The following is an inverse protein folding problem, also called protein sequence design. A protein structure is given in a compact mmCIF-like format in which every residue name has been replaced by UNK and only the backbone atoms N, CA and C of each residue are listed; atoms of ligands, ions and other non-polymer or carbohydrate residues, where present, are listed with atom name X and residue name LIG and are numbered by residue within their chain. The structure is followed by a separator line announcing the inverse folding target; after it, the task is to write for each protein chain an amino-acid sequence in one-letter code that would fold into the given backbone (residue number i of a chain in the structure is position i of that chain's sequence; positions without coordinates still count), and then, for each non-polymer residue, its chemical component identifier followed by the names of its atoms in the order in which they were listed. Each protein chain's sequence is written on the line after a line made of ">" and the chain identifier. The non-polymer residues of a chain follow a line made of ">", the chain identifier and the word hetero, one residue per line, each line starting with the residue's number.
data_IF_298324291586
#
_entry.id   IF_298324291586
#
_cell.length_a   1.000
_cell.length_b   1.000
_cell.length_c   1.000
_cell.angle_alpha   90.00
_cell.angle_beta   90.00
_cell.angle_gamma   90.00
#
_symmetry.space_group_name_H-M   'P 1'
#
loop_
_entity.id
_entity.type
_entity.pdbx_description
1 polymer ?
#
# COMPACT_ATOMS: atom_id res chain seq x y z
N UNK A 1 26.44 -17.96 -6.80
CA UNK A 1 26.25 -17.74 -5.80
C UNK A 1 25.38 -19.48 -5.00
N UNK A 2 25.86 -19.78 -4.16
CA UNK A 2 25.20 -20.84 -3.01
C UNK A 2 24.79 -19.80 -1.92
N UNK A 3 23.36 -20.34 -1.56
CA UNK A 3 22.77 -19.85 -0.50
C UNK A 3 22.02 -21.07 0.35
N UNK A 4 22.17 -21.40 1.77
CA UNK A 4 21.65 -21.89 2.74
C UNK A 4 20.52 -21.12 3.40
N UNK A 5 19.49 -21.74 3.85
CA UNK A 5 18.43 -20.61 4.13
C UNK A 5 17.30 -21.58 5.36
N UNK A 6 17.53 -21.12 7.07
CA UNK A 6 16.81 -22.02 8.07
C UNK A 6 16.14 -20.65 8.46
N UNK A 7 15.11 -21.59 8.30
CA UNK A 7 13.71 -20.27 8.98
C UNK A 7 12.92 -20.83 10.14
N UNK A 8 12.52 -20.23 11.03
CA UNK A 8 11.56 -20.91 11.97
C UNK A 8 10.54 -19.85 12.34
N UNK A 9 9.63 -20.07 12.32
CA UNK A 9 8.20 -19.21 12.40
C UNK A 9 7.02 -20.10 13.45
N UNK A 10 6.37 -18.88 14.31
CA UNK A 10 4.85 -19.44 14.37
C UNK A 10 3.78 -18.56 14.14
N UNK A 11 2.75 -19.19 13.62
CA UNK A 11 1.65 -18.22 13.27
C UNK A 11 0.45 -17.94 14.39
N UNK A 12 -0.35 -16.97 14.53
CA UNK A 12 -1.42 -16.83 15.46
C UNK A 12 -2.37 -16.40 14.84
N UNK A 13 -3.61 -16.90 15.01
CA UNK A 13 -4.95 -16.08 14.40
C UNK A 13 -6.11 -16.50 15.25
N UNK A 14 -6.81 -15.38 15.78
CA UNK A 14 -7.91 -15.08 16.30
C UNK A 14 -9.23 -14.32 15.85
N UNK A 15 -10.34 -14.35 16.16
CA UNK A 15 -11.65 -13.81 15.76
C UNK A 15 -12.64 -13.64 16.91
N UNK A 16 -13.21 -12.54 16.66
CA UNK A 16 -14.52 -12.96 17.53
C UNK A 16 -15.68 -11.94 17.14
N UNK A 17 -16.67 -12.32 16.87
CA UNK A 17 -17.89 -11.38 16.47
C UNK A 17 -19.00 -12.10 17.16
N UNK A 18 -19.88 -10.76 17.75
CA UNK A 18 -20.95 -10.33 18.55
C UNK A 18 -21.84 -9.57 17.82
N UNK A 19 -23.11 -10.06 17.80
CA UNK A 19 -24.40 -9.11 17.51
C UNK A 19 -25.09 -9.09 18.86
N UNK A 20 -25.52 -7.90 19.44
CA UNK A 20 -26.87 -7.76 20.16
C UNK A 20 -28.13 -6.89 19.80
N UNK A 21 -29.36 -7.59 19.29
CA UNK A 21 -30.70 -6.95 19.47
C UNK A 21 -30.69 -6.14 20.56
N UNK A 22 -30.89 -4.59 20.81
CA UNK A 22 -31.35 -3.85 21.60
C UNK A 22 -32.48 -4.00 21.74
N UNK A 23 -32.87 -3.61 20.59
CA UNK A 23 -34.59 -4.17 20.38
C UNK A 23 -34.91 -4.35 18.58
N UNK A 24 -36.66 -4.42 18.40
CA UNK A 24 -36.64 -5.12 16.92
C UNK A 24 -36.51 -4.50 16.23
N UNK A 25 -35.42 -3.01 16.34
CA UNK A 25 -35.52 -2.04 15.37
C UNK A 25 -33.90 -1.22 15.57
N UNK A 26 -32.86 -2.03 16.57
CA UNK A 26 -31.37 -1.36 17.11
C UNK A 26 -30.98 -3.30 17.14
N UNK A 27 -29.80 -3.03 16.53
CA UNK A 27 -28.52 -3.67 16.38
C UNK A 27 -27.67 -3.50 16.84
N UNK A 28 -26.62 -3.36 17.15
CA UNK A 28 -25.04 -3.56 17.58
C UNK A 28 -24.23 -4.51 17.65
N UNK A 29 -23.62 -4.51 16.57
CA UNK A 29 -22.76 -5.43 15.48
C UNK A 29 -20.97 -5.24 16.38
N UNK A 30 -20.37 -6.41 16.91
CA UNK A 30 -19.00 -5.55 17.48
C UNK A 30 -17.93 -7.21 16.87
N UNK A 31 -17.05 -6.43 16.35
CA UNK A 31 -15.81 -8.03 15.70
C UNK A 31 -14.50 -7.25 16.12
N UNK A 32 -13.47 -8.37 16.37
CA UNK A 32 -12.75 -8.10 16.79
C UNK A 32 -11.56 -9.26 15.73
N UNK A 33 -10.52 -8.58 15.28
CA UNK A 33 -9.41 -10.01 14.69
C UNK A 33 -8.12 -9.99 15.09
N UNK A 34 -7.59 -10.53 15.21
CA UNK A 34 -5.94 -10.18 15.03
C UNK A 34 -5.11 -11.82 14.38
N UNK A 35 -3.91 -11.43 13.08
CA UNK A 35 -3.52 -12.87 12.53
C UNK A 35 -2.17 -12.08 12.57
N UNK A 36 -1.53 -13.03 12.78
CA UNK A 36 0.23 -12.40 12.68
C UNK A 36 1.40 -13.52 12.80
N UNK A 37 2.33 -13.37 12.63
CA UNK A 37 3.32 -14.34 12.63
C UNK A 37 4.66 -13.59 13.09
N UNK A 38 5.43 -14.31 13.87
CA UNK A 38 7.09 -13.87 14.59
C UNK A 38 7.44 -15.18 13.83
N UNK A 39 9.00 -14.96 13.38
CA UNK A 39 9.97 -15.81 12.64
C UNK A 39 11.50 -15.06 13.31
N UNK A 40 12.27 -16.50 12.50
CA UNK A 40 13.89 -16.33 13.24
C UNK A 40 14.34 -17.14 11.98
N UNK A 41 15.20 -16.27 11.51
CA UNK A 41 15.71 -16.92 10.12
C UNK A 41 17.64 -16.63 10.17
N UNK A 42 18.14 -17.59 9.77
CA UNK A 42 19.48 -17.30 9.51
C UNK A 42 19.74 -18.21 8.03
N UNK A 43 20.42 -17.12 7.68
CA UNK A 43 21.25 -17.94 6.37
C UNK A 43 22.40 -18.01 6.35
N UNK A 44 23.07 -18.69 5.38
CA UNK A 44 24.51 -18.38 4.96
C UNK A 44 24.73 -18.22 3.74
N UNK A 45 25.66 -17.29 2.69
CA UNK A 45 25.70 -17.58 1.66
C UNK A 45 27.07 -17.52 1.25
N UNK A 46 27.91 -17.96 -0.38
CA UNK A 46 28.90 -17.68 -1.00
C UNK A 46 28.63 -17.07 -1.83
N UNK A 47 29.55 -15.99 -1.95
CA UNK A 47 29.26 -15.24 -3.87
C UNK A 47 30.73 -15.54 -3.93
N UNK A 48 30.61 -15.13 -5.73
CA UNK A 48 31.85 -15.44 -6.10
C UNK A 48 31.37 -14.58 -7.54
N UNK A 49 32.21 -13.69 -7.62
CA UNK A 49 32.12 -12.55 -8.34
C UNK A 49 33.73 -12.98 -9.80
N UNK A 50 33.33 -12.46 -10.98
CA UNK A 50 33.54 -12.82 -11.94
C UNK A 50 33.97 -11.30 -12.74
N UNK A 51 34.97 -11.20 -13.54
CA UNK A 51 35.13 -10.00 -14.35
C UNK A 51 34.04 -10.44 -15.62
N UNK A 52 34.34 -8.92 -16.27
CA UNK A 52 33.48 -8.91 -17.13
C UNK A 52 33.52 -10.14 -18.42
N UNK A 53 34.58 -10.79 -18.52
CA UNK A 53 34.81 -11.72 -19.33
C UNK A 53 34.50 -13.32 -18.80
N UNK A 54 33.95 -13.41 -17.56
CA UNK A 54 33.75 -14.58 -16.84
C UNK A 54 34.60 -15.44 -16.72
N UNK A 55 35.84 -15.38 -16.84
CA UNK A 55 37.07 -16.13 -17.13
C UNK A 55 37.93 -15.41 -15.59
N UNK A 56 38.14 -14.59 -15.28
CA UNK A 56 38.63 -13.87 -14.44
C UNK A 56 38.16 -13.74 -13.02
N UNK A 57 38.57 -14.13 -12.22
CA UNK A 57 37.98 -14.30 -10.09
C UNK A 57 38.43 -13.23 -9.94
N UNK A 58 37.18 -11.95 -9.43
CA UNK A 58 37.49 -10.59 -9.03
C UNK A 58 37.40 -10.59 -7.37
N UNK A 59 36.23 -11.21 -7.06
CA UNK A 59 36.36 -11.43 -5.56
C UNK A 59 35.59 -12.79 -4.74
N UNK A 60 35.47 -13.16 -3.84
CA UNK A 60 34.51 -13.66 -2.99
C UNK A 60 34.24 -13.30 -1.99
N UNK A 61 33.46 -13.88 -1.07
CA UNK A 61 33.16 -13.36 0.21
C UNK A 61 32.06 -14.66 0.85
N UNK A 62 31.33 -14.82 2.00
CA UNK A 62 30.47 -15.51 2.85
C UNK A 62 29.93 -14.31 3.60
N UNK A 63 28.14 -14.88 3.74
CA UNK A 63 27.57 -14.04 3.92
C UNK A 63 26.88 -14.86 5.72
N UNK A 64 26.74 -14.10 6.80
CA UNK A 64 26.18 -14.85 7.88
C UNK A 64 25.15 -13.84 8.22
N UNK A 65 23.97 -14.21 7.89
CA UNK A 65 22.84 -13.31 8.13
C UNK A 65 21.69 -13.99 9.12
N UNK A 66 21.30 -13.03 10.70
CA UNK A 66 20.39 -13.50 11.20
C UNK A 66 19.48 -12.23 11.33
N UNK A 67 18.42 -12.94 11.21
CA UNK A 67 17.09 -11.97 11.29
C UNK A 67 15.94 -12.14 12.34
N UNK A 68 15.29 -11.50 12.67
CA UNK A 68 14.11 -12.25 13.79
C UNK A 68 13.11 -10.82 13.40
N UNK A 69 11.71 -11.49 12.98
CA UNK A 69 10.77 -10.74 12.07
C UNK A 69 9.65 -11.13 12.77
N UNK A 70 8.50 -9.55 13.04
CA UNK A 70 7.03 -10.34 13.85
C UNK A 70 6.13 -9.29 12.89
N UNK A 71 5.07 -9.47 12.59
CA UNK A 71 4.12 -8.44 11.70
C UNK A 71 2.85 -9.43 12.13
N UNK A 72 1.83 -8.00 12.64
CA UNK A 72 0.57 -8.27 12.94
C UNK A 72 -0.43 -7.63 12.13
N UNK A 73 -1.46 -8.02 12.33
CA UNK A 73 -2.81 -7.36 11.91
C UNK A 73 -3.84 -7.35 12.34
N UNK A 74 -4.53 -6.59 13.22
CA UNK A 74 -4.96 -6.28 14.33
C UNK A 74 -5.94 -5.33 13.97
N UNK A 75 -7.53 -5.80 13.84
CA UNK A 75 -8.80 -5.03 13.02
C UNK A 75 -10.05 -5.07 14.53
N UNK A 76 -10.98 -4.51 14.40
CA UNK A 76 -11.05 -3.90 15.16
C UNK A 76 -13.16 -3.05 14.42
N UNK A 77 -14.29 -4.03 14.44
CA UNK A 77 -15.23 -2.76 14.19
C UNK A 77 -16.19 -2.85 15.23
N UNK A 78 -17.16 -1.71 15.02
CA UNK A 78 -18.53 -1.52 16.07
C UNK A 78 -19.24 -0.67 14.98
N UNK A 79 -20.04 -1.58 14.42
CA UNK A 79 -21.72 -0.82 13.73
C UNK A 79 -22.93 -1.00 14.38
N UNK A 80 -23.32 -0.04 14.78
CA UNK A 80 -24.99 0.39 15.45
C UNK A 80 -25.48 0.67 13.66
N UNK A 81 -26.94 -0.15 14.06
CA UNK A 81 -27.94 -0.21 12.81
C UNK A 81 -29.14 0.41 13.93
N UNK A 82 -29.88 1.32 13.31
CA UNK A 82 -31.00 1.73 13.80
C UNK A 82 -31.92 1.47 12.58
N UNK A 83 -33.40 1.21 12.36
CA UNK A 83 -34.47 0.74 11.55
C UNK A 83 -35.69 1.90 11.73
N UNK A 84 -36.28 2.49 10.77
CA UNK A 84 -37.46 2.98 11.35
C UNK A 84 -39.00 1.91 11.69
N UNK A 85 -39.43 2.65 13.02
CA UNK A 85 -40.94 1.55 12.96
C UNK A 85 -42.03 1.72 11.59
N UNK A 86 -42.06 2.89 10.57
CA UNK A 86 -42.60 2.84 9.97
C UNK A 86 -42.39 2.07 8.73
N UNK A 87 -41.06 2.19 8.35
CA UNK A 87 -40.38 1.47 7.23
C UNK A 87 -39.50 1.08 7.38
N UNK A 88 -38.66 -0.50 7.16
CA UNK A 88 -37.66 -1.17 7.96
C UNK A 88 -36.91 -1.01 6.69
N UNK A 89 -36.85 -0.54 5.60
CA UNK A 89 -36.23 -0.21 4.47
C UNK A 89 -35.50 1.38 5.29
N UNK A 90 -36.02 1.96 5.92
CA UNK A 90 -35.12 3.26 6.63
C UNK A 90 -34.36 2.66 7.59
N UNK A 91 -32.83 3.17 7.48
CA UNK A 91 -32.01 2.97 8.09
C UNK A 91 -30.74 3.60 8.03
N UNK A 92 -30.57 3.98 9.53
CA UNK A 92 -29.11 4.75 9.76
C UNK A 92 -28.03 3.72 9.98
N UNK A 93 -26.78 3.94 9.92
CA UNK A 93 -26.16 3.30 10.13
C UNK A 93 -24.80 4.12 10.70
N UNK A 94 -24.12 3.62 11.92
CA UNK A 94 -22.85 4.16 12.53
C UNK A 94 -21.92 3.35 12.70
N UNK A 95 -20.59 3.63 11.74
CA UNK A 95 -19.59 2.31 11.56
C UNK A 95 -18.55 3.22 12.07
N UNK A 96 -17.64 2.47 13.54
CA UNK A 96 -16.44 2.27 13.55
C UNK A 96 -15.46 1.08 13.30
N UNK A 97 -14.41 1.95 12.62
CA UNK A 97 -13.22 0.79 12.43
C UNK A 97 -12.00 1.37 12.65
N UNK A 98 -11.19 0.25 13.12
CA UNK A 98 -10.16 0.69 13.37
C UNK A 98 -9.03 -0.88 13.29
N UNK A 99 -7.72 -0.43 12.41
CA UNK A 99 -6.81 -1.46 11.65
C UNK A 99 -5.30 -0.90 12.24
N UNK A 100 -4.58 -2.14 12.77
CA UNK A 100 -3.19 -1.60 13.03
C UNK A 100 -2.57 -2.57 12.33
N UNK A 101 -1.44 -2.62 12.02
CA UNK A 101 -0.52 -3.45 11.43
C UNK A 101 1.19 -2.70 12.10
N UNK A 102 1.07 -3.50 13.17
CA UNK A 102 2.53 -3.21 13.71
C UNK A 102 3.62 -4.06 13.25
N UNK A 103 4.85 -4.09 12.35
CA UNK A 103 5.57 -5.09 12.38
C UNK A 103 6.89 -4.64 12.95
N UNK A 104 7.92 -5.35 12.97
CA UNK A 104 9.40 -5.44 13.42
C UNK A 104 10.25 -6.28 12.86
N UNK A 105 11.54 -5.69 12.56
CA UNK A 105 12.57 -6.38 11.77
C UNK A 105 13.94 -6.14 12.53
N UNK A 106 14.70 -6.88 12.82
CA UNK A 106 16.20 -6.93 13.77
C UNK A 106 16.49 -7.98 12.74
N UNK A 107 18.00 -7.67 12.16
CA UNK A 107 18.94 -8.67 11.26
C UNK A 107 19.88 -7.99 11.48
N UNK A 108 21.02 -9.09 10.98
CA UNK A 108 22.38 -9.24 11.24
C UNK A 108 23.10 -9.43 10.01
N UNK A 109 23.98 -8.55 9.27
CA UNK A 109 24.33 -9.27 8.05
C UNK A 109 25.89 -9.05 8.20
N UNK A 110 26.29 -10.50 8.50
CA UNK A 110 28.05 -10.39 8.91
C UNK A 110 28.80 -11.05 7.56
N UNK A 111 29.44 -9.65 6.45
CA UNK A 111 30.65 -10.45 5.59
C UNK A 111 31.65 -11.43 6.81
N UNK A 112 32.09 -12.31 6.01
CA UNK A 112 33.22 -13.33 6.37
C UNK A 112 34.60 -13.98 5.07
N UNK A 113 35.67 -14.20 5.20
CA UNK A 113 36.34 -14.36 4.56
C UNK A 113 36.15 -13.83 3.14
N UNK A 114 36.68 -12.38 3.02
CA UNK A 114 36.43 -11.63 1.97
C UNK A 114 38.23 -12.18 1.47
N UNK A 115 38.02 -12.25 0.29
CA UNK A 115 39.09 -12.27 -0.69
C UNK A 115 38.84 -11.82 -1.97
N UNK A 116 40.19 -10.77 -2.24
CA UNK A 116 39.98 -10.25 -3.34
C UNK A 116 41.15 -11.37 -4.28
N UNK A 117 41.35 -10.87 -5.96
CA UNK A 117 42.16 -11.44 -6.33
C UNK A 117 43.93 -10.59 -6.10
N UNK A 118 44.36 -11.21 -6.16
CA UNK A 118 45.89 -10.81 -5.96
C UNK A 118 46.64 -9.67 -5.88
N UNK A 119 45.81 -8.93 -7.33
CA UNK A 119 46.29 -7.86 -7.96
C UNK A 119 44.94 -6.43 -7.56
N UNK A 120 43.92 -7.08 -7.45
CA UNK A 120 42.44 -6.51 -7.22
C UNK A 120 41.90 -6.07 -5.56
N UNK A 121 42.87 -5.25 -4.65
CA UNK A 121 42.80 -5.33 -3.65
C UNK A 121 41.88 -3.75 -3.32
N UNK A 122 41.85 -3.24 -4.34
CA UNK A 122 41.06 -1.60 -4.22
C UNK A 122 39.59 -1.84 -4.48
N UNK A 123 39.06 -3.05 -5.21
CA UNK A 123 37.88 -3.58 -5.42
C UNK A 123 36.73 -3.43 -4.19
N UNK A 124 37.64 -4.26 -3.19
CA UNK A 124 37.16 -4.54 -1.88
C UNK A 124 36.73 -3.34 -0.92
N UNK A 125 38.04 -2.34 -0.87
CA UNK A 125 38.00 -0.74 -0.61
C UNK A 125 36.80 -0.06 -1.44
N UNK A 126 36.70 -0.19 -2.73
CA UNK A 126 35.66 0.31 -2.89
C UNK A 126 34.23 -0.06 -3.12
N UNK A 127 34.29 -1.67 -2.52
CA UNK A 127 32.78 -2.14 -2.28
C UNK A 127 32.53 -1.65 -0.73
N UNK A 128 33.51 -1.08 -0.24
CA UNK A 128 32.80 -1.18 1.39
C UNK A 128 32.56 -1.85 1.94
N UNK A 129 32.52 -3.12 2.11
CA UNK A 129 31.38 -4.08 2.66
C UNK A 129 31.90 -4.26 4.35
N UNK A 130 30.51 -3.76 5.28
CA UNK A 130 30.89 -3.35 6.45
C UNK A 130 29.64 -4.24 6.72
N UNK A 131 29.88 -5.06 7.79
CA UNK A 131 29.17 -5.50 8.75
C UNK A 131 27.56 -4.53 8.98
N UNK A 132 26.55 -5.50 8.65
CA UNK A 132 25.90 -4.69 9.45
C UNK A 132 24.26 -4.91 10.28
N UNK A 133 23.70 -4.10 11.44
CA UNK A 133 22.50 -4.67 12.13
C UNK A 133 21.54 -3.49 11.63
N UNK A 134 20.37 -3.62 11.26
CA UNK A 134 19.22 -3.32 10.90
C UNK A 134 17.82 -3.64 11.77
N UNK A 135 17.46 -2.16 13.08
CA UNK A 135 16.65 -2.27 13.74
C UNK A 135 15.65 -1.51 13.34
N UNK A 136 14.36 -2.25 12.74
CA UNK A 136 12.79 -2.10 12.20
C UNK A 136 11.76 -1.79 12.81
N UNK A 137 11.34 -0.91 13.23
CA UNK A 137 9.59 -0.83 13.73
C UNK A 137 8.84 -0.22 12.43
N UNK A 138 8.13 -0.50 12.16
CA UNK A 138 6.61 -0.05 11.22
C UNK A 138 5.70 -0.03 11.89
N UNK A 139 4.62 0.58 11.60
CA UNK A 139 2.65 0.38 11.76
C UNK A 139 1.82 1.39 11.09
N UNK A 140 1.42 0.52 10.18
CA UNK A 140 0.11 0.92 9.66
C UNK A 140 -1.14 1.23 10.70
N UNK A 141 -1.09 2.27 10.82
CA UNK A 141 -3.26 2.67 11.71
C UNK A 141 -3.96 3.46 11.08
N UNK A 142 -4.94 2.70 10.97
CA UNK A 142 -6.06 3.27 10.26
C UNK A 142 -7.23 2.96 10.85
N UNK A 143 -8.56 4.36 11.21
CA UNK A 143 -9.23 4.25 11.78
C UNK A 143 -10.27 5.25 10.66
N UNK A 144 -11.74 4.42 10.40
CA UNK A 144 -12.30 5.00 9.91
C UNK A 144 -13.89 5.11 10.65
N UNK A 145 -14.41 6.05 10.34
CA UNK A 145 -15.78 7.19 10.81
C UNK A 145 -16.67 6.80 9.71
N UNK A 146 -17.59 6.52 9.52
CA UNK A 146 -19.04 6.45 8.25
C UNK A 146 -20.69 5.93 9.46
N UNK A 147 -21.08 7.16 8.86
CA UNK A 147 -22.78 7.36 8.42
C UNK A 147 -23.19 7.28 7.16
N UNK A 148 -24.04 6.03 7.47
CA UNK A 148 -24.82 5.87 6.48
C UNK A 148 -26.37 6.11 6.28
N UNK A 149 -27.47 6.82 5.53
CA UNK A 149 -28.69 6.46 5.54
C UNK A 149 -29.02 5.97 4.35
N UNK A 150 -29.98 5.31 4.51
CA UNK A 150 -31.07 4.72 3.18
C UNK A 150 -32.49 5.17 3.41
N UNK A 151 -33.15 5.48 2.90
CA UNK A 151 -34.24 5.96 2.92
C UNK A 151 -35.34 5.71 1.73
N UNK A 152 -36.17 4.57 1.72
CA UNK A 152 -37.24 4.59 0.35
C UNK A 152 -38.48 5.78 0.07
N UNK A 153 -38.44 6.58 -0.85
CA UNK A 153 -39.64 6.98 -1.15
C UNK A 153 -40.00 6.80 -2.15
N UNK A 154 -41.69 5.83 -1.59
CA UNK A 154 -42.70 5.18 -2.10
C UNK A 154 -42.03 3.64 -2.37
N UNK A 155 -42.75 3.04 -3.64
CA UNK A 155 -42.50 1.75 -3.92
C UNK A 155 -41.16 1.83 -4.62
N UNK A 156 -40.67 2.76 -5.54
CA UNK A 156 -39.49 2.69 -6.78
C UNK A 156 -38.73 3.41 -6.33
N UNK A 157 -38.54 4.14 -5.42
CA UNK A 157 -37.11 5.18 -5.21
C UNK A 157 -36.93 5.14 -4.17
N UNK A 158 -35.36 4.46 -4.05
CA UNK A 158 -34.46 4.84 -2.73
C UNK A 158 -33.12 6.35 -2.72
N UNK A 159 -33.47 6.58 -1.88
CA UNK A 159 -31.89 7.06 -1.70
C UNK A 159 -31.12 6.68 -0.67
N UNK A 160 -29.49 6.76 -1.13
CA UNK A 160 -28.87 6.21 0.15
C UNK A 160 -27.58 7.55 -0.08
N UNK A 161 -27.40 7.85 1.46
CA UNK A 161 -26.52 8.81 1.33
C UNK A 161 -25.42 8.86 3.12
N UNK A 162 -24.50 9.28 2.78
CA UNK A 162 -23.48 9.19 3.79
C UNK A 162 -22.17 9.73 3.90
N UNK A 163 -21.64 9.94 4.89
CA UNK A 163 -20.10 10.04 5.04
C UNK A 163 -19.34 9.56 5.70
N UNK A 164 -17.55 9.59 5.36
CA UNK A 164 -16.89 8.77 5.87
C UNK A 164 -15.76 9.70 5.91
N UNK A 165 -14.88 9.49 7.73
CA UNK A 165 -13.65 9.87 7.71
C UNK A 165 -12.90 8.69 7.86
N UNK A 166 -11.75 8.81 6.85
CA UNK A 166 -9.97 8.08 7.31
C UNK A 166 -9.64 8.76 8.26
N UNK A 167 -8.71 8.22 9.22
CA UNK A 167 -7.99 9.11 9.55
C UNK A 167 -6.39 7.72 9.45
N UNK A 168 -5.38 7.85 8.60
CA UNK A 168 -4.42 6.88 8.84
C UNK A 168 -3.08 7.65 9.15
N UNK A 169 -2.42 6.62 9.75
CA UNK A 169 -0.79 7.20 10.30
C UNK A 169 0.09 5.74 9.78
N UNK A 170 0.59 6.04 8.61
CA UNK A 170 2.02 5.51 9.07
C UNK A 170 3.56 6.20 9.78
N UNK A 171 4.08 5.05 10.24
CA UNK A 171 5.32 5.63 10.98
C UNK A 171 6.29 4.26 10.38
N UNK A 172 7.74 4.64 10.72
CA UNK A 172 8.89 3.88 10.66
C UNK A 172 9.70 4.76 11.26
N UNK A 173 10.55 3.26 11.99
CA UNK A 173 11.69 3.31 12.54
C UNK A 173 12.50 2.94 12.57
N UNK A 174 13.59 3.15 11.17
CA UNK A 174 14.70 1.98 10.68
C UNK A 174 15.77 2.72 11.23
N UNK A 175 16.90 1.59 12.05
CA UNK A 175 17.53 2.13 12.90
C UNK A 175 18.92 1.08 12.28
N UNK A 176 20.25 2.02 11.95
CA UNK A 176 21.00 1.07 11.05
C UNK A 176 22.34 1.14 11.33
N UNK A 177 23.14 0.47 11.82
CA UNK A 177 24.48 0.16 12.51
C UNK A 177 25.53 -0.13 11.72
N UNK A 178 26.72 0.27 11.39
CA UNK A 178 27.68 -0.44 10.87
C UNK A 178 28.95 -0.80 11.68
N UNK A 179 29.72 -2.01 11.78
CA UNK A 179 30.98 -2.12 11.75
C UNK A 179 31.66 -2.70 10.79
N UNK A 180 33.08 -1.96 10.93
CA UNK A 180 34.08 -2.22 10.15
C UNK A 180 34.74 -3.94 10.09
N UNK A 181 35.23 -4.54 9.33
CA UNK A 181 35.42 -5.69 9.48
C UNK A 181 35.06 -6.63 10.54
N UNK A 182 35.67 -7.73 11.04
CA UNK A 182 35.05 -8.29 11.84
C UNK A 182 35.01 -8.08 13.32
N UNK A 183 34.62 -6.60 13.67
CA UNK A 183 34.69 -5.83 14.77
C UNK A 183 32.77 -5.99 15.12
N UNK A 184 32.55 -6.14 16.34
CA UNK A 184 31.33 -6.41 17.22
C UNK A 184 30.90 -4.92 17.18
N UNK A 185 31.64 -4.05 17.17
CA UNK A 185 31.01 -2.68 17.47
C UNK A 185 30.66 -2.03 16.34
N UNK A 186 28.82 -2.13 16.64
CA UNK A 186 28.21 -1.23 15.37
C UNK A 186 27.76 0.11 15.93
N UNK A 187 28.40 0.87 14.99
CA UNK A 187 28.36 2.50 15.34
C UNK A 187 27.11 2.86 14.30
N UNK A 188 26.46 3.79 14.79
CA UNK A 188 24.68 4.09 14.34
C UNK A 188 25.28 4.94 13.28
N UNK A 189 24.23 4.72 11.94
CA UNK A 189 24.64 5.17 10.91
C UNK A 189 23.58 6.09 10.53
N UNK A 190 23.54 7.46 10.80
CA UNK A 190 22.37 8.27 10.49
C UNK A 190 21.78 8.22 8.84
N UNK A 191 22.88 8.57 8.12
CA UNK A 191 22.80 8.46 6.33
C UNK A 191 21.82 7.45 6.13
N UNK A 192 21.75 6.16 6.58
CA UNK A 192 21.23 5.20 6.49
C UNK A 192 19.66 4.45 7.38
N UNK A 193 19.98 5.12 8.63
CA UNK A 193 18.87 5.30 9.09
C UNK A 193 17.64 6.18 8.57
N UNK A 194 16.30 5.66 8.82
CA UNK A 194 15.53 6.78 8.55
C UNK A 194 13.89 6.80 9.64
N UNK A 195 13.41 7.99 10.28
CA UNK A 195 12.49 7.61 10.79
C UNK A 195 11.47 8.86 10.28
N UNK A 196 10.23 8.18 9.97
CA UNK A 196 9.30 9.07 9.54
C UNK A 196 7.57 8.36 9.67
N UNK A 197 6.98 9.93 10.04
CA UNK A 197 5.71 10.15 9.95
C UNK A 197 4.58 10.30 8.92
N UNK A 198 3.91 9.76 8.63
CA UNK A 198 3.10 9.79 7.14
C UNK A 198 1.37 9.82 7.71
N UNK A 199 0.81 10.86 8.10
CA UNK A 199 -0.72 11.05 7.78
C UNK A 199 -1.75 11.37 6.74
N UNK A 200 -2.50 10.59 6.88
CA UNK A 200 -3.85 10.48 5.93
C UNK A 200 -4.99 11.08 6.73
N UNK A 201 -5.22 12.24 6.34
CA UNK A 201 -6.97 12.70 6.72
C UNK A 201 -7.57 12.52 5.44
N UNK A 202 -8.80 11.60 4.92
CA UNK A 202 -9.44 11.66 3.64
C UNK A 202 -10.88 11.49 4.09
N UNK A 203 -11.96 12.90 3.62
CA UNK A 203 -12.94 13.05 3.75
C UNK A 203 -13.82 12.96 2.93
N UNK A 204 -15.24 12.17 2.92
CA UNK A 204 -15.63 11.65 1.96
C UNK A 204 -17.53 11.77 2.31
N UNK A 205 -17.95 12.14 1.47
CA UNK A 205 -19.52 12.57 1.08
C UNK A 205 -19.85 12.24 -0.16
N UNK A 206 -21.30 10.83 -0.03
CA UNK A 206 -21.43 10.20 -1.10
C UNK A 206 -23.32 10.43 -0.97
N UNK A 207 -23.68 10.38 -2.45
CA UNK A 207 -25.29 10.32 -2.81
C UNK A 207 -25.27 9.08 -3.51
N UNK A 208 -26.58 8.45 -3.46
CA UNK A 208 -26.77 7.39 -4.35
C UNK A 208 -28.48 7.44 -4.54
N UNK A 209 -28.86 6.96 -5.69
CA UNK A 209 -30.57 7.18 -5.98
C UNK A 209 -30.28 5.64 -6.66
N UNK A 210 -31.92 4.92 -6.23
CA UNK A 210 -31.85 3.64 -7.38
C UNK A 210 -33.35 3.71 -7.57
N UNK A 211 -33.63 3.71 -8.31
CA UNK A 211 -35.36 3.27 -9.02
C UNK A 211 -35.14 2.37 -9.23
N UNK A 212 -36.33 1.70 -9.25
CA UNK A 212 -36.92 0.10 -9.56
C UNK A 212 -38.35 0.11 -10.18
N UNK A 213 -38.44 -0.17 -11.34
CA UNK A 213 -39.71 -0.02 -11.81
C UNK A 213 -39.97 -1.56 -13.19
N UNK A 214 -40.65 -2.06 -12.90
CA UNK A 214 -41.07 -3.15 -13.74
C UNK A 214 -39.91 -3.95 -14.20
N UNK A 215 -38.73 -4.91 -13.35
CA UNK A 215 -37.82 -5.14 -13.53
C UNK A 215 -36.75 -4.56 -14.40
N UNK A 216 -36.70 -3.18 -14.47
CA UNK A 216 -35.63 -2.32 -14.42
C UNK A 216 -34.77 -1.68 -13.20
N UNK A 217 -33.59 -1.23 -13.10
CA UNK A 217 -33.34 -0.90 -11.77
C UNK A 217 -32.05 0.20 -12.39
N UNK A 218 -32.23 1.18 -12.19
CA UNK A 218 -31.36 2.32 -12.12
C UNK A 218 -30.58 3.40 -11.13
N UNK A 219 -29.32 2.89 -11.00
CA UNK A 219 -28.46 3.18 -9.88
C UNK A 219 -27.21 4.03 -10.13
N UNK A 220 -27.35 5.09 -9.71
CA UNK A 220 -26.46 6.17 -10.21
C UNK A 220 -26.08 6.49 -9.04
N UNK A 221 -24.94 6.78 -8.38
CA UNK A 221 -24.42 7.35 -7.42
C UNK A 221 -22.73 8.57 -7.46
N UNK A 222 -22.76 9.12 -6.94
CA UNK A 222 -21.36 9.90 -6.82
C UNK A 222 -20.75 10.59 -5.80
N UNK A 223 -19.90 10.26 -5.53
CA UNK A 223 -18.75 10.33 -4.14
C UNK A 223 -17.69 11.51 -4.49
N UNK A 224 -17.78 12.34 -3.50
CA UNK A 224 -16.64 13.75 -3.12
C UNK A 224 -15.59 12.64 -2.44
N UNK A 225 -14.43 12.94 -2.41
CA UNK A 225 -13.49 12.48 -1.65
C UNK A 225 -12.30 14.08 -1.59
N UNK A 226 -11.80 14.08 -0.22
CA UNK A 226 -10.76 15.27 0.17
C UNK A 226 -9.78 14.52 0.54
N UNK A 227 -8.66 14.54 0.47
CA UNK A 227 -7.49 13.95 0.91
C UNK A 227 -6.50 14.57 1.43
N UNK A 228 -5.92 15.36 2.51
CA UNK A 228 -4.97 15.92 2.66
C UNK A 228 -3.72 14.57 3.28
N UNK A 229 -2.59 15.12 2.79
CA UNK A 229 -1.34 14.63 3.44
C UNK A 229 -0.18 14.91 4.21
N UNK A 230 0.02 14.83 5.39
CA UNK A 230 1.38 14.99 5.84
C UNK A 230 2.37 13.84 6.19
N UNK A 231 3.79 14.41 5.19
CA UNK A 231 4.66 13.85 5.69
C UNK A 231 5.99 14.39 6.85
N UNK A 232 6.28 13.76 7.66
CA UNK A 232 7.41 14.51 8.29
C UNK A 232 8.61 13.52 8.75
N UNK A 233 9.91 14.01 8.15
CA UNK A 233 10.96 12.69 8.26
C UNK A 233 11.82 13.24 9.58
N UNK A 234 11.99 12.61 10.73
CA UNK A 234 12.57 12.85 11.60
C UNK A 234 14.16 12.54 11.61
N UNK A 235 14.33 11.28 10.89
CA UNK A 235 15.74 10.96 10.94
C UNK A 235 16.01 10.73 9.62
N UNK A 236 17.45 10.82 9.12
CA UNK A 236 17.79 10.28 7.56
C UNK A 236 17.53 10.90 6.81
N UNK A 237 17.30 10.49 5.64
CA UNK A 237 17.32 11.14 4.23
C UNK A 237 15.84 11.07 3.56
N UNK A 238 15.17 12.60 3.57
CA UNK A 238 14.47 12.84 3.14
C UNK A 238 13.80 14.19 3.68
N UNK A 239 12.57 14.57 2.94
CA UNK A 239 11.94 16.29 3.13
C UNK A 239 10.68 15.88 3.48
N UNK A 240 10.05 16.71 4.12
CA UNK A 240 8.89 17.15 4.99
C UNK A 240 8.03 17.70 3.57
N UNK A 241 6.88 16.94 3.51
CA UNK A 241 6.03 18.01 2.33
C UNK A 241 4.58 17.44 2.52
N UNK A 242 3.64 18.10 2.21
CA UNK A 242 2.35 18.20 2.38
C UNK A 242 1.81 18.02 0.70
N UNK A 243 0.66 17.35 0.58
CA UNK A 243 -0.30 16.97 -0.58
C UNK A 243 -1.70 16.84 -0.10
N UNK A 244 -2.34 17.79 -0.79
CA UNK A 244 -3.45 18.15 -1.12
C UNK A 244 -4.28 18.11 -2.24
N UNK A 245 -5.37 17.32 -2.69
CA UNK A 245 -6.03 16.89 -3.24
C UNK A 245 -7.69 16.54 -3.39
N UNK A 246 -8.73 16.83 -4.16
CA UNK A 246 -9.94 16.18 -4.36
C UNK A 246 -10.07 15.65 -5.40
N UNK A 247 -11.25 14.30 -5.91
CA UNK A 247 -11.93 13.74 -6.42
C UNK A 247 -13.24 14.04 -6.65
N UNK A 248 -14.00 13.54 -7.64
CA UNK A 248 -15.22 13.31 -8.21
C UNK A 248 -15.18 11.63 -8.65
N UNK A 249 -16.34 11.06 -8.06
CA UNK A 249 -16.03 9.11 -7.73
C UNK A 249 -17.37 8.96 -8.52
N UNK A 250 -17.64 9.45 -9.87
CA UNK A 250 -19.29 8.88 -10.55
C UNK A 250 -19.43 6.90 -10.46
N UNK A 251 -20.40 7.13 -10.29
CA UNK A 251 -21.12 5.34 -10.06
C UNK A 251 -22.22 5.45 -11.21
N UNK A 252 -22.46 4.40 -12.00
CA UNK A 252 -24.27 3.95 -12.49
C UNK A 252 -24.10 2.14 -12.48
N UNK A 253 -25.01 2.14 -12.34
CA UNK A 253 -25.53 0.79 -12.15
C UNK A 253 -26.71 0.52 -13.15
N UNK A 254 -27.19 -0.56 -14.06
CA UNK A 254 -28.25 -0.70 -14.45
C UNK A 254 -28.19 -2.16 -14.67
N UNK A 255 -30.13 -2.45 -13.80
CA UNK A 255 -29.94 -4.11 -14.47
C UNK A 255 -31.28 -3.86 -15.39
N UNK A 256 -31.65 -5.03 -15.94
CA UNK A 256 -33.22 -5.52 -16.57
C UNK A 256 -33.14 -6.35 -16.42
N UNK A 257 -34.54 -7.22 -16.04
CA UNK A 257 -35.21 -8.77 -16.09
C UNK A 257 -35.76 -8.98 -17.54
N UNK A 258 -35.06 -8.96 -18.79
CA UNK A 258 -35.53 -10.00 -20.01
C UNK A 258 -36.17 -11.11 -19.59
N UNK A 259 -37.89 -11.25 -19.11
CA UNK A 259 -38.46 -12.21 -18.70
C UNK A 259 -38.34 -12.70 -17.13
N UNK A 260 -38.17 -14.25 -17.20
CA UNK A 260 -38.03 -15.04 -16.04
C UNK A 260 -36.74 -15.61 -15.37
N UNK A 261 -36.16 -15.29 -16.47
CA UNK A 261 -35.05 -16.42 -16.72
C UNK A 261 -33.76 -15.67 -17.07
N UNK A 262 -33.96 -14.33 -17.52
CA UNK A 262 -32.61 -13.38 -18.18
C UNK A 262 -32.42 -12.30 -17.44
N UNK A 263 -31.43 -12.05 -17.25
CA UNK A 263 -30.88 -10.63 -16.74
C UNK A 263 -30.05 -9.92 -17.63
N UNK A 264 -29.89 -8.68 -17.44
CA UNK A 264 -28.98 -7.99 -18.62
C UNK A 264 -28.56 -6.84 -17.37
N UNK A 265 -27.06 -6.49 -16.90
CA UNK A 265 -26.72 -5.87 -16.11
C UNK A 265 -25.77 -4.90 -16.58
N UNK A 266 -25.39 -3.63 -16.79
CA UNK A 266 -24.32 -2.66 -17.58
C UNK A 266 -23.81 -2.03 -15.82
N UNK A 267 -22.95 -1.50 -15.80
CA UNK A 267 -22.09 -0.67 -15.21
C UNK A 267 -20.99 -0.23 -15.63
N UNK A 268 -21.00 1.14 -14.73
CA UNK A 268 -19.48 1.98 -15.12
C UNK A 268 -19.69 2.30 -13.01
N UNK A 269 -18.58 2.08 -13.09
CA UNK A 269 -17.61 2.76 -11.73
C UNK A 269 -15.95 3.58 -12.14
N UNK A 270 -15.79 4.11 -11.28
CA UNK A 270 -14.45 5.33 -11.09
C UNK A 270 -14.23 4.45 -10.12
N UNK A 271 -12.44 4.18 -10.10
CA UNK A 271 -11.79 4.35 -8.72
C UNK A 271 -10.57 5.10 -8.97
N UNK A 272 -10.30 5.22 -7.45
CA UNK A 272 -9.12 6.16 -7.50
C UNK A 272 -7.52 5.63 -6.21
N UNK A 273 -6.95 5.62 -7.44
CA UNK A 273 -5.41 5.15 -6.83
C UNK A 273 -4.52 6.19 -6.68
N UNK A 274 -4.01 6.75 -4.92
CA UNK A 274 -3.68 7.85 -4.77
C UNK A 274 -1.87 7.23 -4.65
N UNK A 275 -1.17 8.45 -4.80
CA UNK A 275 0.32 8.34 -5.13
C UNK A 275 0.48 8.23 -3.65
N UNK A 276 1.56 6.68 -3.71
CA UNK A 276 2.27 6.73 -1.82
C UNK A 276 3.14 7.57 -1.76
N UNK A 277 3.75 7.49 -0.44
CA UNK A 277 5.24 8.04 -0.31
C UNK A 277 5.97 8.39 -0.99
N UNK A 278 6.50 7.26 -1.29
CA UNK A 278 7.80 7.41 -2.38
C UNK A 278 7.40 7.95 -4.06
N UNK A 279 6.60 8.01 -4.53
CA UNK A 279 5.75 8.80 -5.78
C UNK A 279 6.11 10.18 -5.15
N UNK A 280 5.74 10.81 -4.19
CA UNK A 280 5.28 12.06 -3.45
C UNK A 280 7.00 12.77 -3.31
N UNK A 281 7.72 11.68 -2.41
CA UNK A 281 9.09 12.84 -1.91
C UNK A 281 9.66 12.86 -2.81
N UNK A 282 9.81 14.38 -2.44
CA UNK A 282 10.98 15.33 -3.26
C UNK A 282 12.46 15.36 -3.12
N UNK A 283 12.50 14.28 -1.88
CA UNK A 283 14.15 14.27 -1.64
C UNK A 283 15.05 13.35 -2.91
N UNK A 284 15.84 14.37 -3.22
CA UNK A 284 16.54 14.10 -4.14
C UNK A 284 17.46 12.61 -3.40
N UNK A 285 17.37 11.13 -3.49
CA UNK A 285 18.26 10.09 -3.55
C UNK A 285 19.35 10.07 -4.11
N UNK A 286 20.88 10.19 -3.61
CA UNK A 286 21.98 10.21 -4.54
C UNK A 286 22.37 9.27 -3.24
N UNK A 287 21.60 8.44 -2.31
CA UNK A 287 22.78 7.60 -1.77
C UNK A 287 23.45 6.77 -2.78
N UNK A 288 22.95 6.09 -3.57
CA UNK A 288 24.21 5.72 -5.02
C UNK A 288 24.30 6.46 -6.27
N UNK A 289 24.95 6.94 -6.43
CA UNK A 289 25.13 8.32 -7.08
C UNK A 289 24.73 7.74 -8.49
N UNK A 290 25.21 6.36 -8.78
CA UNK A 290 24.53 6.38 -10.66
C UNK A 290 22.99 5.43 -10.31
N UNK A 291 22.67 6.04 -9.51
CA UNK A 291 20.89 5.37 -9.42
C UNK A 291 20.34 6.61 -8.81
N UNK A 292 19.74 7.66 -8.77
CA UNK A 292 19.21 8.83 -8.49
C UNK A 292 17.92 8.45 -8.86
N UNK A 293 17.31 8.92 -7.38
CA UNK A 293 15.82 8.55 -7.58
C UNK A 293 15.12 10.02 -6.78
N UNK A 294 13.83 10.24 -7.29
CA UNK A 294 13.27 11.68 -6.64
C UNK A 294 11.77 11.83 -7.33
N UNK A 295 10.92 11.91 -6.34
CA UNK A 295 9.54 12.01 -6.23
C UNK A 295 8.92 13.13 -6.86
N UNK A 296 7.72 12.86 -6.63
CA UNK A 296 6.84 14.24 -7.19
C UNK A 296 5.68 14.96 -6.66
N UNK A 297 5.57 15.76 -5.62
CA UNK A 297 4.84 16.56 -5.11
C UNK A 297 3.81 16.65 -5.23
N UNK A 298 3.46 16.88 -6.58
CA UNK A 298 2.39 17.44 -7.44
C UNK A 298 1.44 16.62 -7.81
N UNK A 299 1.78 15.21 -7.74
CA UNK A 299 1.07 14.36 -8.28
C UNK A 299 -0.92 14.23 -7.95
N UNK A 300 -0.96 13.82 -8.78
CA UNK A 300 -2.76 13.78 -8.69
C UNK A 300 -3.17 12.57 -8.55
N UNK A 301 -4.25 12.09 -8.11
CA UNK A 301 -4.85 10.32 -7.94
C UNK A 301 -4.69 9.96 -9.08
N UNK A 302 -4.59 9.21 -9.98
CA UNK A 302 -4.53 7.90 -10.95
C UNK A 302 -6.19 7.81 -10.62
N UNK A 303 -7.24 7.35 -11.92
CA UNK A 303 -8.43 7.55 -12.17
C UNK A 303 -8.55 6.26 -12.96
N UNK A 304 -8.82 5.08 -12.51
CA UNK A 304 -9.39 4.01 -13.39
C UNK A 304 -10.89 3.74 -13.70
N UNK A 305 -11.04 3.72 -14.97
CA UNK A 305 -12.70 3.67 -15.42
C UNK A 305 -12.62 2.53 -15.66
N UNK A 306 -14.13 1.88 -15.02
CA UNK A 306 -14.40 0.30 -15.79
C UNK A 306 -15.92 0.44 -16.26
N UNK A 307 -16.19 0.21 -17.26
CA UNK A 307 -17.21 -0.69 -18.17
C UNK A 307 -17.38 -2.23 -17.63
N UNK A 308 -18.85 -2.64 -17.06
CA UNK A 308 -18.82 -3.90 -17.75
C UNK A 308 -20.40 -4.07 -18.20
N UNK A 309 -20.54 -5.24 -18.55
CA UNK A 309 -22.06 -5.47 -19.11
C UNK A 309 -21.78 -7.03 -18.96
N UNK A 310 -23.11 -7.73 -18.32
CA UNK A 310 -23.13 -8.93 -18.44
C UNK A 310 -24.52 -9.81 -18.63
N UNK A 311 -24.83 -10.94 -19.02
CA UNK A 311 -26.14 -11.58 -19.40
C UNK A 311 -26.10 -12.51 -19.10
N UNK A 312 -26.75 -13.29 -18.60
CA UNK A 312 -27.03 -14.39 -17.95
C UNK A 312 -28.80 -14.84 -18.13
N UNK A 313 -28.90 -16.43 -18.66
CA UNK A 313 -30.01 -16.86 -18.95
C UNK A 313 -29.84 -18.08 -17.93
N UNK A 314 -30.46 -18.34 -17.47
CA UNK A 314 -30.82 -19.40 -16.50
C UNK A 314 -32.01 -20.61 -17.08
N UNK A 315 -32.09 -21.51 -17.60
CA UNK A 315 -33.12 -22.52 -18.34
C UNK A 315 -33.12 -24.21 -17.53
N UNK A 316 -34.12 -24.59 -17.62
CA UNK A 316 -34.32 -26.02 -17.11
C UNK A 316 -33.09 -26.86 -17.95
N UNK A 317 -32.54 -26.64 -19.21
CA UNK A 317 -31.26 -27.34 -19.86
C UNK A 317 -30.61 -26.66 -20.36
N UNK A 318 -30.24 -25.43 -20.45
CA UNK A 318 -28.90 -24.53 -20.40
C UNK A 318 -28.77 -23.33 -19.55
N UNK A 319 -27.46 -23.31 -18.99
CA UNK A 319 -27.02 -22.09 -18.61
C UNK A 319 -26.11 -21.07 -18.97
N UNK A 320 -26.31 -20.26 -19.64
CA UNK A 320 -25.38 -18.79 -20.16
C UNK A 320 -25.00 -17.73 -19.35
N UNK A 321 -24.12 -17.59 -19.05
CA UNK A 321 -23.15 -16.42 -18.50
C UNK A 321 -22.16 -15.66 -19.71
N UNK A 322 -22.74 -14.50 -19.89
CA UNK A 322 -21.69 -13.91 -20.55
C UNK A 322 -21.14 -12.44 -19.80
N UNK A 323 -19.97 -12.29 -19.96
CA UNK A 323 -19.32 -10.78 -19.27
C UNK A 323 -18.44 -9.83 -20.35
N UNK A 324 -18.56 -8.83 -20.24
CA UNK A 324 -17.74 -8.00 -20.96
C UNK A 324 -17.06 -7.09 -19.91
N UNK A 325 -16.25 -6.87 -20.27
CA UNK A 325 -15.52 -5.69 -19.52
C UNK A 325 -14.36 -5.08 -19.97
N UNK A 326 -14.42 -3.96 -20.08
CA UNK A 326 -13.66 -2.77 -20.60
C UNK A 326 -13.17 -1.86 -19.64
N UNK A 327 -11.42 -1.71 -19.23
CA UNK A 327 -11.29 -0.63 -18.36
C UNK A 327 -9.89 0.19 -19.00
N UNK A 328 -9.82 0.94 -18.33
CA UNK A 328 -8.71 2.34 -19.03
C UNK A 328 -8.40 3.21 -17.45
N UNK A 329 -7.12 3.68 -17.44
CA UNK A 329 -6.55 4.71 -16.67
C UNK A 329 -6.43 5.67 -17.21
N UNK A 330 -6.58 6.84 -16.53
CA UNK A 330 -6.45 8.17 -16.68
C UNK A 330 -5.31 9.15 -15.41
N UNK A 331 -4.75 9.66 -16.04
CA UNK A 331 -3.27 10.28 -14.98
C UNK A 331 -2.79 9.17 -14.46
N UNK A 332 -2.28 8.71 -15.00
CA UNK A 332 -1.64 7.33 -14.37
C UNK A 332 -0.15 7.55 -14.41
N UNK A 333 -0.04 7.19 -13.34
CA UNK A 333 1.32 7.29 -12.67
C UNK A 333 2.46 5.88 -12.64
N UNK A 334 3.30 7.14 -13.91
CA UNK A 334 4.55 6.19 -14.61
C UNK A 334 5.65 6.55 -13.62
N UNK A 335 6.79 6.06 -14.10
CA UNK A 335 8.30 6.28 -13.72
C UNK A 335 9.04 6.22 -14.77
N UNK A 336 10.07 7.40 -15.19
CA UNK A 336 10.32 8.02 -16.07
C UNK A 336 12.26 8.18 -15.93
N UNK A 337 12.63 7.32 -16.18
CA UNK A 337 13.99 6.88 -16.14
C UNK A 337 14.86 7.49 -17.19
N UNK A 338 15.69 8.23 -17.15
CA UNK A 338 16.84 8.91 -17.95
C UNK A 338 18.46 8.39 -17.79
N UNK A 339 19.05 8.14 -18.63
CA UNK A 339 20.70 8.43 -18.46
C UNK A 339 21.14 10.09 -18.56
N UNK A 340 21.84 10.40 -17.50
CA UNK A 340 22.75 11.25 -17.59
C UNK A 340 24.06 11.07 -18.98
N UNK A 341 23.76 11.68 -19.57
CA UNK A 341 24.53 12.27 -20.60
C UNK A 341 25.69 13.38 -21.06
N UNK A 342 25.32 14.33 -20.05
CA UNK A 342 26.50 15.35 -20.04
C UNK A 342 27.83 14.86 -19.47
N UNK A 343 28.83 14.86 -20.00
CA UNK A 343 30.17 14.21 -19.64
C UNK A 343 30.34 15.07 -18.11
N UNK A 344 29.86 16.37 -18.28
CA UNK A 344 30.55 16.89 -17.22
C UNK A 344 29.44 16.59 -15.85
N UNK A 345 28.31 15.97 -15.86
CA UNK A 345 26.89 15.80 -15.10
C UNK A 345 25.92 16.71 -14.98
N UNK A 346 25.12 16.66 -14.67
CA UNK A 346 24.10 17.41 -14.31
C UNK A 346 23.49 18.19 -13.31
N UNK A 347 23.52 19.06 -12.99
CA UNK A 347 23.10 20.04 -11.97
C UNK A 347 21.39 20.02 -11.58
N UNK A 348 20.56 19.69 -10.78
CA UNK A 348 19.63 19.53 -10.24
C UNK A 348 19.33 21.38 -9.27
N UNK A 349 17.58 21.17 -9.53
CA UNK A 349 17.36 22.27 -8.49
C UNK A 349 17.79 21.90 -7.29
N UNK A 350 17.91 22.77 -6.22
CA UNK A 350 18.73 22.79 -5.20
C UNK A 350 19.95 22.35 -5.09
N UNK A 351 20.78 22.51 -6.52
CA UNK A 351 22.58 22.17 -6.37
C UNK A 351 22.74 20.86 -6.35
N UNK A 352 21.83 19.73 -6.39
CA UNK A 352 22.15 18.24 -6.22
C UNK A 352 22.71 17.74 -7.67
N UNK A 353 23.98 17.10 -7.69
CA UNK A 353 25.48 16.71 -8.94
C UNK A 353 24.27 15.27 -8.92
N UNK A 354 24.24 14.95 -10.44
CA UNK A 354 24.22 14.00 -10.65
C UNK A 354 25.33 13.52 -11.77
N UNK A 355 26.41 12.32 -11.66
CA UNK A 355 27.77 12.15 -12.53
C UNK A 355 27.40 11.58 -13.76
N UNK A 356 28.22 11.63 -14.86
CA UNK A 356 27.96 11.10 -16.14
C UNK A 356 27.37 9.86 -15.90
N UNK A 357 26.36 9.11 -16.79
CA UNK A 357 26.20 7.46 -16.72
C UNK A 357 25.44 7.41 -16.11
N UNK A 358 25.22 8.34 -14.97
CA UNK A 358 23.86 7.50 -13.89
C UNK A 358 22.56 7.69 -14.21
N UNK A 359 21.75 7.31 -13.95
CA UNK A 359 20.38 6.79 -14.21
C UNK A 359 19.60 7.37 -13.00
N UNK A 360 18.63 8.56 -13.60
CA UNK A 360 17.93 9.62 -12.76
C UNK A 360 16.43 8.68 -12.99
N UNK A 361 15.60 8.82 -12.23
CA UNK A 361 14.31 8.77 -11.86
C UNK A 361 13.16 8.97 -11.41
#
# INVERSE_FOLDING_TARGET
>A
SESSSKSKGNFQYGNLEASYEIDTLRLLTVAFGMYGSSDKSNSDGNTIMHGADRQDFAYRYRTDNHGKGSWYSINGNIDYQRTSRKNKERMITFSYKINSQPQTNDSYNTYLDIEPEENKLDIIKELSLKNFHSDGKTNTMEQTFQVDYTTPIGKLHTIETGAKYIFRRNSSDNRFYEAEGASENYAYNENRSSEYRHLNHILSAYAGYTLKYKGFTFKPGLRYEQTIQEVKYLVGPGENFDSNFSDLVPSVSLGIKLGKTQNLRGGYNMRIWRPGIWNLNPYFDNQNPMFINQGNPNLKSEKSHSFDLSYSSFTSKFNINLSLRHSFNNNGIERISRLITDKDGEIFEGGHKAPYGALYS
#
